data_IF_778744261601
#
_entry.id   IF_778744261601
#
_cell.length_a   1.000
_cell.length_b   1.000
_cell.length_c   1.000
_cell.angle_alpha   90.00
_cell.angle_beta   90.00
_cell.angle_gamma   90.00
#
_symmetry.space_group_name_H-M   'P 1'
#
loop_
_entity.id
_entity.type
_entity.pdbx_description
1 polymer ?
#
# COMPACT_ATOMS: atom_id res chain seq x y z
N UNK A 1 70.00 13.49 23.85
CA UNK A 1 69.42 13.04 22.58
C UNK A 1 67.71 13.89 22.32
N UNK A 2 67.73 14.36 21.11
CA UNK A 2 66.34 15.16 20.64
C UNK A 2 65.83 13.96 19.64
N UNK A 3 65.14 13.46 19.67
CA UNK A 3 64.00 12.73 19.09
C UNK A 3 62.37 13.33 18.84
N UNK A 4 62.31 14.13 17.86
CA UNK A 4 60.98 14.42 16.71
C UNK A 4 59.57 14.07 17.78
N UNK A 5 58.85 15.64 17.78
CA UNK A 5 57.55 15.57 17.59
C UNK A 5 56.54 14.99 16.95
N UNK A 6 55.81 14.07 17.66
CA UNK A 6 54.93 13.35 16.27
C UNK A 6 53.16 14.42 16.41
N UNK A 7 53.19 15.24 15.34
CA UNK A 7 51.87 15.65 15.13
C UNK A 7 50.91 14.73 14.98
N UNK A 8 50.28 14.41 15.57
CA UNK A 8 48.85 13.67 15.22
C UNK A 8 48.15 14.38 15.41
N UNK A 9 47.49 14.66 13.48
CA UNK A 9 46.26 15.94 13.39
C UNK A 9 45.34 14.90 13.86
N UNK A 10 44.23 15.83 14.10
CA UNK A 10 42.81 15.47 14.85
C UNK A 10 42.24 15.61 13.40
N UNK A 11 42.00 14.53 12.81
CA UNK A 11 40.41 14.15 12.24
C UNK A 11 38.80 14.53 12.66
N UNK A 12 38.44 15.60 12.09
CA UNK A 12 37.15 15.23 12.97
C UNK A 12 36.50 13.67 12.45
N UNK A 13 36.04 13.56 13.55
CA UNK A 13 35.02 12.01 13.80
C UNK A 13 33.53 12.80 12.86
N UNK A 14 33.49 12.89 11.49
CA UNK A 14 32.16 13.07 10.93
C UNK A 14 31.42 11.98 11.54
N UNK A 15 30.95 11.97 12.35
CA UNK A 15 29.35 11.16 12.60
C UNK A 15 28.38 11.40 11.81
N UNK A 16 29.00 10.61 10.98
CA UNK A 16 26.76 10.08 9.98
C UNK A 16 26.54 9.54 10.74
N UNK A 17 25.29 9.81 11.58
CA UNK A 17 24.17 9.33 12.23
C UNK A 17 23.38 8.62 11.07
N UNK A 18 23.62 7.62 10.64
CA UNK A 18 22.37 6.98 9.72
C UNK A 18 21.49 6.57 10.52
N UNK A 19 20.24 7.50 10.56
CA UNK A 19 19.08 7.40 11.08
C UNK A 19 18.18 6.40 10.34
N UNK A 20 18.43 4.86 10.92
CA UNK A 20 18.00 3.78 10.53
C UNK A 20 16.42 4.30 11.39
N UNK A 21 15.57 4.74 10.37
CA UNK A 21 14.20 5.30 10.65
C UNK A 21 13.72 3.45 10.19
N UNK A 22 13.60 2.95 10.71
CA UNK A 22 12.74 1.47 11.00
C UNK A 22 10.96 2.01 10.93
N UNK A 23 10.52 2.30 9.75
CA UNK A 23 9.58 2.43 9.90
C UNK A 23 8.64 1.52 9.86
N UNK A 24 8.48 1.01 10.89
CA UNK A 24 7.24 -0.16 11.31
C UNK A 24 6.59 1.01 10.89
N UNK A 25 5.85 0.84 9.59
CA UNK A 25 4.18 1.50 9.30
C UNK A 25 3.39 0.03 9.64
N UNK A 26 2.98 0.19 11.14
CA UNK A 26 1.98 -0.41 11.81
C UNK A 26 0.82 0.44 10.90
N UNK A 27 0.48 0.09 9.73
CA UNK A 27 -0.93 0.69 8.99
C UNK A 27 -2.28 0.30 9.78
N UNK A 28 -2.22 0.71 10.82
CA UNK A 28 -3.28 1.08 11.79
C UNK A 28 -3.36 2.52 12.11
N UNK A 29 -3.13 3.37 11.74
CA UNK A 29 -3.20 4.91 11.72
C UNK A 29 -4.74 5.22 10.58
N UNK A 30 -5.69 5.02 11.40
CA UNK A 30 -7.38 6.17 10.55
C UNK A 30 -6.85 7.09 10.88
N UNK A 31 -6.19 7.48 9.70
CA UNK A 31 -5.82 8.69 9.23
C UNK A 31 -7.21 10.02 9.46
N UNK A 32 -7.28 10.75 10.42
CA UNK A 32 -8.18 11.78 10.14
C UNK A 32 -9.08 12.41 9.37
N UNK A 33 -9.74 11.20 8.66
CA UNK A 33 -10.44 11.27 7.39
C UNK A 33 -9.83 12.08 6.39
N UNK A 34 -8.68 11.90 6.03
CA UNK A 34 -7.66 11.73 4.58
C UNK A 34 -7.48 10.79 3.98
N UNK A 35 -7.68 9.24 4.48
CA UNK A 35 -7.63 7.97 3.71
C UNK A 35 -8.57 7.39 3.08
N UNK A 36 -8.93 7.21 1.99
CA UNK A 36 -9.92 6.92 1.03
C UNK A 36 -9.45 5.39 1.41
N UNK A 37 -10.11 4.64 1.86
CA UNK A 37 -9.61 2.98 2.05
C UNK A 37 -11.13 2.44 1.79
N UNK A 38 -12.40 3.11 1.65
CA UNK A 38 -13.69 2.59 0.92
C UNK A 38 -14.49 3.44 0.13
N UNK A 39 -15.09 3.38 -0.99
CA UNK A 39 -16.08 4.30 -1.29
C UNK A 39 -17.34 4.52 -0.77
N UNK A 40 -17.82 5.26 -0.56
CA UNK A 40 -18.91 6.27 -0.05
C UNK A 40 -18.57 6.65 1.02
N UNK A 41 -17.53 6.95 1.76
CA UNK A 41 -17.00 7.89 2.97
C UNK A 41 -16.86 9.48 2.26
N UNK A 42 -16.69 10.12 3.66
CA UNK A 42 -16.21 11.59 3.36
C UNK A 42 -15.26 11.66 4.15
N UNK A 43 -14.19 12.54 3.48
CA UNK A 43 -12.95 12.87 3.81
C UNK A 43 -12.99 14.47 4.13
N UNK A 44 -12.45 14.76 5.02
CA UNK A 44 -11.64 16.24 5.86
C UNK A 44 -11.29 17.04 4.48
N UNK A 45 -11.52 18.25 4.32
CA UNK A 45 -11.67 19.33 3.37
C UNK A 45 -9.60 20.16 3.91
N UNK A 46 -9.99 19.75 5.21
CA UNK A 46 -8.11 20.43 6.11
C UNK A 46 -6.93 19.70 5.45
N UNK A 47 -7.37 18.51 5.01
CA UNK A 47 -6.33 17.27 4.34
C UNK A 47 -5.42 18.11 3.31
N UNK A 48 -4.07 18.50 3.66
CA UNK A 48 -3.14 18.85 2.82
C UNK A 48 -2.79 17.74 1.96
N UNK A 49 -3.25 15.95 1.86
CA UNK A 49 -2.83 15.26 1.06
C UNK A 49 -3.95 14.12 1.34
N UNK A 50 -4.78 13.78 0.38
CA UNK A 50 -6.34 12.55 0.76
C UNK A 50 -5.23 11.00 0.12
N UNK A 51 -4.97 10.11 0.92
CA UNK A 51 -4.55 9.04 0.46
C UNK A 51 -5.77 7.74 -0.82
N UNK A 52 -5.15 7.28 -1.19
CA UNK A 52 -6.13 6.06 -0.99
C UNK A 52 -5.44 4.82 -0.62
N UNK A 53 -5.74 3.97 0.44
CA UNK A 53 -5.16 3.14 1.00
C UNK A 53 -6.28 1.83 0.76
N UNK A 54 -5.19 0.71 0.17
CA UNK A 54 -5.42 -0.77 0.28
C UNK A 54 -4.68 -1.93 0.62
N UNK A 55 -4.81 -3.03 1.01
CA UNK A 55 -4.02 -4.09 1.18
C UNK A 55 -3.95 -5.52 0.60
N UNK A 56 -3.33 -5.94 0.78
CA UNK A 56 -3.26 -7.37 -0.20
C UNK A 56 -2.98 -8.11 0.68
N UNK A 57 -3.48 -9.68 1.53
CA UNK A 57 -2.79 -10.37 2.21
C UNK A 57 -2.49 -11.57 1.48
N UNK A 58 -1.50 -12.61 1.95
CA UNK A 58 -1.06 -13.98 1.58
C UNK A 58 -0.32 -14.36 2.58
N UNK A 59 -0.37 -16.26 2.60
CA UNK A 59 0.24 -16.96 3.50
C UNK A 59 1.93 -16.92 3.28
N UNK A 60 2.42 -16.21 2.45
CA UNK A 60 3.68 -16.27 2.28
C UNK A 60 3.99 -14.89 1.66
N UNK A 61 5.48 -14.31 2.11
CA UNK A 61 5.91 -13.00 1.20
C UNK A 61 6.17 -13.45 -0.28
N UNK A 62 6.55 -14.42 -0.28
CA UNK A 62 6.86 -15.20 -1.86
C UNK A 62 4.86 -14.87 -2.63
N UNK A 63 3.96 -15.13 -2.49
CA UNK A 63 2.94 -15.00 -2.77
C UNK A 63 2.46 -13.46 -3.01
N UNK A 64 2.94 -12.78 -2.01
CA UNK A 64 2.93 -11.05 -2.17
C UNK A 64 3.55 -10.99 -3.46
N UNK A 65 4.96 -11.30 -3.48
CA UNK A 65 5.83 -10.91 -4.78
C UNK A 65 5.42 -11.19 -5.50
N UNK A 66 4.66 -12.26 -5.91
CA UNK A 66 4.11 -12.82 -7.47
C UNK A 66 2.92 -11.70 -7.50
N UNK A 67 1.77 -11.52 -6.41
CA UNK A 67 0.76 -10.60 -6.72
C UNK A 67 1.41 -9.06 -7.17
N UNK A 68 2.44 -8.39 -6.39
CA UNK A 68 3.12 -6.88 -6.96
C UNK A 68 3.56 -7.29 -8.22
N UNK A 69 3.66 -8.31 -8.88
CA UNK A 69 4.72 -8.49 -10.44
C UNK A 69 3.39 -8.78 -11.39
N UNK A 70 2.49 -9.17 -10.90
CA UNK A 70 0.97 -9.56 -11.83
C UNK A 70 0.20 -8.38 -12.02
N UNK A 71 0.15 -7.80 -11.02
CA UNK A 71 -0.66 -6.49 -11.07
C UNK A 71 -0.29 -5.17 -12.11
N UNK A 72 -1.39 -4.87 -12.47
CA UNK A 72 -1.20 -3.28 -13.36
C UNK A 72 -2.41 -2.90 -12.94
N UNK A 73 -2.44 -1.83 -12.29
CA UNK A 73 -3.44 -1.26 -11.56
C UNK A 73 -3.73 0.57 -12.52
N UNK A 74 -4.14 1.26 -12.86
CA UNK A 74 -4.43 2.44 -13.19
C UNK A 74 -5.64 2.92 -12.60
N UNK A 75 -5.53 4.40 -11.57
CA UNK A 75 -6.25 5.04 -11.13
C UNK A 75 -6.85 5.98 -11.82
N UNK A 76 -7.87 6.40 -11.65
CA UNK A 76 -8.48 7.67 -12.35
C UNK A 76 -9.26 8.33 -11.47
N UNK A 77 -8.83 9.26 -11.11
CA UNK A 77 -10.19 10.52 -10.57
C UNK A 77 -10.49 11.12 -11.20
N UNK A 78 -11.74 11.95 -10.59
CA UNK A 78 -12.83 12.56 -11.50
C UNK A 78 -13.92 13.45 -10.44
N UNK A 79 -13.93 14.56 -11.19
CA UNK A 79 -15.18 15.61 -10.16
C UNK A 79 -16.60 14.98 -10.22
N UNK A 80 -17.30 15.47 -9.40
CA UNK A 80 -18.49 15.31 -9.72
C UNK A 80 -19.33 15.35 -10.98
N UNK A 81 -18.93 16.76 -11.79
CA UNK A 81 -19.25 16.73 -13.42
C UNK A 81 -18.53 15.45 -14.38
N UNK A 82 -17.50 14.71 -13.86
CA UNK A 82 -17.31 13.41 -14.40
C UNK A 82 -15.83 13.91 -15.48
N UNK A 83 -15.48 15.41 -15.13
CA UNK A 83 -14.32 15.74 -15.84
C UNK A 83 -12.97 14.93 -15.07
N UNK A 84 -12.02 14.36 -15.84
CA UNK A 84 -11.07 13.42 -15.42
C UNK A 84 -9.88 14.46 -14.91
N UNK A 85 -9.52 14.61 -13.29
CA UNK A 85 -8.38 15.64 -12.84
C UNK A 85 -7.14 14.43 -12.28
N UNK A 86 -7.03 13.46 -12.67
CA UNK A 86 -5.67 12.47 -12.10
C UNK A 86 -6.04 11.28 -12.81
N UNK A 87 -4.73 10.77 -13.62
CA UNK A 87 -4.64 9.46 -14.28
C UNK A 87 -3.31 9.02 -13.87
N UNK A 88 -3.52 7.83 -12.79
CA UNK A 88 -1.98 7.85 -12.42
C UNK A 88 -1.63 5.76 -13.10
N UNK A 89 -0.75 5.52 -13.81
CA UNK A 89 -0.73 4.66 -14.67
C UNK A 89 -0.28 3.42 -13.43
N UNK A 90 0.44 1.85 -14.41
CA UNK A 90 0.75 1.00 -13.48
C UNK A 90 2.08 1.31 -12.96
N UNK A 91 3.01 1.68 -13.36
CA UNK A 91 4.62 2.23 -13.12
C UNK A 91 4.26 3.23 -12.18
N UNK A 92 3.73 3.99 -12.07
CA UNK A 92 3.63 5.08 -11.26
C UNK A 92 2.69 4.38 -9.78
N UNK A 93 1.86 3.81 -9.96
CA UNK A 93 1.31 3.04 -8.65
C UNK A 93 2.05 1.81 -8.20
N UNK A 94 3.07 1.56 -8.67
CA UNK A 94 4.17 0.11 -8.05
C UNK A 94 4.97 1.01 -7.22
N UNK A 95 5.51 1.85 -7.02
CA UNK A 95 6.31 2.29 -5.98
C UNK A 95 5.56 3.13 -5.15
N UNK A 96 4.48 3.27 -4.67
CA UNK A 96 3.83 3.39 -3.93
C UNK A 96 3.26 1.77 -2.88
N UNK A 97 3.49 1.20 -3.15
CA UNK A 97 3.26 -0.60 -2.62
C UNK A 97 4.59 -0.73 -1.43
N UNK A 98 4.01 -1.09 -0.10
CA UNK A 98 5.17 -1.42 0.81
C UNK A 98 5.47 -2.90 0.20
N UNK A 99 6.99 -3.16 0.76
CA UNK A 99 7.54 -3.98 0.90
C UNK A 99 6.24 -5.17 1.56
N UNK A 100 6.84 -6.40 1.46
CA UNK A 100 5.86 -7.63 2.45
C UNK A 100 6.19 -7.85 4.02
N UNK A 101 5.18 -7.73 4.97
CA UNK A 101 5.64 -7.93 6.23
C UNK A 101 4.97 -8.77 6.95
N UNK A 102 5.14 -9.53 7.98
CA UNK A 102 4.52 -10.71 8.45
C UNK A 102 3.04 -9.99 9.43
N UNK A 103 2.10 -10.09 9.52
CA UNK A 103 0.87 -9.51 9.95
C UNK A 103 0.14 -11.06 10.96
N UNK A 104 -0.31 -11.28 12.40
CA UNK A 104 -0.92 -12.40 12.61
C UNK A 104 -2.23 -12.26 12.13
N UNK A 105 -2.45 -13.38 11.96
CA UNK A 105 -3.81 -13.72 11.65
C UNK A 105 -4.78 -13.51 12.02
N UNK A 106 -4.86 -13.78 13.57
CA UNK A 106 -5.91 -13.44 14.25
C UNK A 106 -6.54 -11.77 14.23
N UNK A 107 -5.55 -10.99 13.94
CA UNK A 107 -6.00 -9.32 13.54
C UNK A 107 -6.36 -9.56 11.93
N UNK A 108 -6.74 -9.88 11.32
CA UNK A 108 -7.45 -10.35 9.77
C UNK A 108 -8.49 -10.73 10.04
N UNK A 109 -9.10 -11.20 11.24
CA UNK A 109 -10.31 -11.81 11.77
C UNK A 109 -10.65 -13.37 10.47
N UNK A 110 -9.57 -13.68 10.28
CA UNK A 110 -9.85 -14.88 9.79
C UNK A 110 -10.03 -16.09 10.59
N UNK A 111 -11.20 -16.76 10.48
CA UNK A 111 -11.50 -18.48 10.94
C UNK A 111 -10.41 -19.64 10.80
N UNK A 112 -10.01 -19.28 9.35
CA UNK A 112 -9.12 -20.41 9.08
C UNK A 112 -7.97 -21.06 10.04
N UNK A 113 -7.57 -21.11 10.41
CA UNK A 113 -6.38 -21.11 11.34
C UNK A 113 -4.92 -20.97 11.23
N UNK A 114 -4.81 -20.04 10.50
CA UNK A 114 -3.53 -19.40 9.51
C UNK A 114 -2.49 -19.53 10.67
N UNK A 115 -1.35 -20.38 10.32
CA UNK A 115 -0.26 -20.03 11.68
C UNK A 115 0.60 -18.51 11.47
N UNK A 116 0.57 -18.39 9.86
CA UNK A 116 1.15 -17.22 9.43
C UNK A 116 0.20 -16.36 8.63
N UNK A 117 0.82 -15.01 8.25
CA UNK A 117 0.03 -14.28 7.05
C UNK A 117 1.31 -13.18 7.04
N UNK A 118 1.39 -12.50 5.82
CA UNK A 118 2.04 -11.73 5.32
C UNK A 118 1.23 -10.44 4.23
N UNK A 119 0.87 -9.08 4.65
CA UNK A 119 0.76 -8.36 4.10
C UNK A 119 1.26 -7.38 2.99
N UNK A 120 0.73 -6.49 2.60
CA UNK A 120 1.64 -5.29 1.70
C UNK A 120 0.32 -4.55 1.36
N UNK A 121 0.49 -3.11 1.81
CA UNK A 121 -0.39 -1.78 1.60
C UNK A 121 0.08 -1.47 0.41
N UNK A 122 -0.87 -0.69 -0.45
CA UNK A 122 -0.56 0.73 -1.33
C UNK A 122 -1.15 1.87 -0.33
N UNK A 123 -0.33 3.26 -0.48
CA UNK A 123 -0.59 4.42 -0.02
C UNK A 123 -0.45 5.08 -0.81
N UNK A 124 -1.76 5.46 -1.89
CA UNK A 124 -1.53 6.34 -3.12
C UNK A 124 -2.19 7.37 -2.78
N UNK A 125 -0.65 8.70 -3.17
CA UNK A 125 -0.94 10.02 -2.74
C UNK A 125 -2.23 10.30 -3.97
N UNK A 126 -3.21 11.07 -3.49
CA UNK A 126 -4.23 11.60 -4.55
C UNK A 126 -4.18 13.06 -4.56
N UNK A 127 -3.20 13.63 -3.62
CA UNK A 127 -3.30 15.14 -3.31
C UNK A 127 -4.06 16.09 -2.78
N UNK A 128 -3.99 17.31 -2.20
CA UNK A 128 -5.21 18.08 -2.11
C UNK A 128 -6.00 17.74 -2.85
N UNK A 129 -7.85 18.15 -2.15
CA UNK A 129 -8.41 18.05 -3.26
C UNK A 129 -9.33 19.28 -2.24
N UNK A 130 -10.23 20.16 -2.73
CA UNK A 130 -10.74 21.25 -2.17
C UNK A 130 -12.36 20.61 -1.96
N UNK A 131 -13.16 20.90 -1.07
CA UNK A 131 -14.22 20.36 -0.55
C UNK A 131 -15.29 20.03 -1.85
N UNK A 132 -15.97 19.08 -2.44
CA UNK A 132 -16.82 18.23 -3.41
C UNK A 132 -16.90 17.42 -3.48
N UNK A 133 -17.74 16.66 -4.36
CA UNK A 133 -17.82 15.24 -4.52
C UNK A 133 -16.99 14.37 -5.94
N UNK A 134 -15.98 13.60 -5.42
CA UNK A 134 -15.42 12.98 -6.60
C UNK A 134 -15.69 11.31 -6.79
N UNK A 135 -15.18 10.77 -7.86
CA UNK A 135 -15.17 9.27 -8.04
C UNK A 135 -13.85 8.83 -8.56
N UNK A 136 -13.52 7.57 -7.70
CA UNK A 136 -12.51 6.87 -7.90
C UNK A 136 -13.06 5.71 -8.55
N UNK A 137 -12.07 5.52 -9.97
CA UNK A 137 -12.05 4.29 -10.37
C UNK A 137 -10.58 3.54 -10.54
N UNK A 138 -10.10 2.29 -10.43
CA UNK A 138 -9.57 1.67 -10.23
C UNK A 138 -9.63 0.58 -11.40
N UNK A 139 -8.97 0.42 -12.25
CA UNK A 139 -8.64 -0.41 -13.49
C UNK A 139 -7.64 -1.42 -12.86
N UNK A 140 -7.98 -2.71 -12.43
CA UNK A 140 -7.32 -3.62 -12.25
C UNK A 140 -6.83 -5.24 -13.75
N UNK A 141 -5.78 -4.89 -13.95
CA UNK A 141 -5.11 -5.79 -14.38
C UNK A 141 -4.25 -6.84 -14.23
N UNK A 142 -4.83 -8.40 -13.69
CA UNK A 142 -3.05 -9.40 -13.54
C UNK A 142 -3.17 -9.99 -15.07
N UNK A 143 -1.85 -9.99 -15.14
CA UNK A 143 -0.82 -10.17 -16.01
C UNK A 143 -0.62 -11.43 -16.36
N UNK A 144 -1.15 -12.15 -14.89
CA UNK A 144 -0.41 -13.81 -14.81
C UNK A 144 -0.98 -14.48 -13.36
N UNK A 145 -1.40 -15.60 -13.33
CA UNK A 145 -1.98 -16.35 -12.21
C UNK A 145 -1.66 -15.71 -10.95
N UNK A 146 -2.05 -15.36 -10.31
CA UNK A 146 -2.03 -15.33 -8.99
C UNK A 146 -2.63 -16.10 -7.71
N UNK A 147 -2.10 -16.64 -6.97
CA UNK A 147 -2.45 -17.90 -6.46
C UNK A 147 -2.64 -17.22 -5.19
N UNK A 148 -3.29 -17.20 -4.42
CA UNK A 148 -4.05 -15.99 -3.11
C UNK A 148 -4.32 -17.00 -2.00
N UNK A 149 -3.55 -16.94 -1.21
CA UNK A 149 -3.55 -18.24 -0.06
C UNK A 149 -4.59 -17.74 0.91
N UNK A 150 -5.53 -17.05 0.32
CA UNK A 150 -5.94 -15.84 1.82
C UNK A 150 -7.85 -16.30 1.28
N UNK A 151 -8.23 -16.03 -0.02
CA UNK A 151 -9.41 -16.68 -0.96
C UNK A 151 -9.80 -18.02 -0.31
N UNK A 152 -8.53 -18.82 -0.23
CA UNK A 152 -8.68 -19.76 0.06
C UNK A 152 -9.05 -20.14 1.49
N UNK A 153 -8.69 -19.26 2.07
CA UNK A 153 -9.21 -19.85 3.70
C UNK A 153 -10.84 -18.96 3.97
N UNK A 154 -11.24 -18.36 3.49
CA UNK A 154 -12.89 -17.40 3.08
C UNK A 154 -13.67 -18.63 1.93
N UNK A 155 -13.22 -19.07 1.23
CA UNK A 155 -13.76 -20.83 0.50
C UNK A 155 -13.64 -21.85 1.49
N UNK A 156 -14.43 -21.86 2.65
CA UNK A 156 -14.59 -23.72 2.81
C UNK A 156 -13.39 -24.21 3.19
N UNK A 157 -12.78 -24.60 4.46
CA UNK A 157 -12.22 -25.90 4.66
C UNK A 157 -11.05 -25.99 4.05
N UNK A 158 -10.13 -25.37 3.80
CA UNK A 158 -8.38 -25.47 3.63
C UNK A 158 -8.30 -26.96 2.22
N UNK A 159 -8.39 -25.76 0.82
CA UNK A 159 -7.79 -26.81 -0.35
C UNK A 159 -7.09 -25.71 -1.01
N UNK A 160 -6.09 -25.91 -1.33
CA UNK A 160 -4.89 -24.95 -2.08
C UNK A 160 -5.22 -25.47 -3.64
N UNK A 161 -5.51 -24.07 -4.43
CA UNK A 161 -5.18 -22.95 -4.14
C UNK A 161 -6.08 -21.73 -5.13
N UNK A 162 -7.24 -21.05 -4.61
CA UNK A 162 -7.92 -20.03 -5.88
C UNK A 162 -6.84 -19.32 -6.45
N UNK A 163 -6.67 -20.01 -7.88
CA UNK A 163 -5.94 -19.07 -9.11
C UNK A 163 -6.77 -18.37 -9.21
N UNK A 164 -6.08 -16.94 -9.29
CA UNK A 164 -6.82 -16.01 -10.17
C UNK A 164 -6.08 -15.64 -11.09
N UNK A 165 -7.03 -15.83 -12.55
CA UNK A 165 -6.44 -16.02 -13.33
C UNK A 165 -6.49 -14.47 -13.78
N UNK A 166 -5.57 -14.45 -15.53
CA UNK A 166 -5.19 -13.00 -15.92
C UNK A 166 -6.51 -12.76 -16.06
N UNK A 167 -7.45 -11.72 -15.31
CA UNK A 167 -8.47 -10.90 -15.53
C UNK A 167 -8.15 -9.30 -15.32
N UNK A 168 -9.43 -8.72 -15.64
CA UNK A 168 -9.72 -6.83 -15.66
C UNK A 168 -10.75 -6.68 -15.10
N UNK A 169 -10.75 -6.38 -13.93
CA UNK A 169 -12.16 -5.85 -13.45
C UNK A 169 -11.58 -4.00 -13.02
N UNK A 170 -12.92 -3.56 -13.29
CA UNK A 170 -12.86 -2.27 -12.75
C UNK A 170 -13.99 -1.94 -11.40
N UNK A 171 -13.09 -1.08 -10.06
CA UNK A 171 -14.18 -1.05 -9.55
C UNK A 171 -14.09 0.68 -9.78
N UNK A 172 -15.65 1.19 -9.43
CA UNK A 172 -15.52 2.88 -9.71
C UNK A 172 -16.59 3.03 -7.87
N UNK A 173 -15.83 4.16 -6.79
CA UNK A 173 -16.42 4.28 -6.01
C UNK A 173 -16.63 5.66 -5.93
N UNK A 174 -18.12 6.65 -5.45
CA UNK A 174 -18.32 7.62 -5.24
C UNK A 174 -17.63 8.40 -3.87
N UNK A 175 -16.48 9.42 -3.42
CA UNK A 175 -16.30 10.18 -2.01
C UNK A 175 -16.38 11.59 -1.83
N UNK A 176 -16.75 11.99 -1.07
CA UNK A 176 -16.88 13.31 -0.65
C UNK A 176 -16.03 13.93 0.01
N UNK A 177 -15.50 14.84 -0.14
CA UNK A 177 -14.30 16.31 1.04
C UNK A 177 -15.15 16.96 1.33
N UNK A 178 -15.19 17.65 2.50
CA UNK A 178 -16.44 18.35 3.61
C UNK A 178 -15.28 19.28 4.38
#
# INVERSE_FOLDING_TARGET
MKLKKIVVILLPLVMITVLLSTSTQNVQAQGDGCDLMYPGITLSADCDEIHFVLGWVAMTPGQISVFLKAMQWTFTLRDASGNVLKIIPPDQVAPFWSPAYPIDPADLGVDCGMLRAWETDLVLPLGKLEAGDYTITLDENFRHPITDGFNACWVDGFKIPVTIYPTTYSFTGPFSVR
#
